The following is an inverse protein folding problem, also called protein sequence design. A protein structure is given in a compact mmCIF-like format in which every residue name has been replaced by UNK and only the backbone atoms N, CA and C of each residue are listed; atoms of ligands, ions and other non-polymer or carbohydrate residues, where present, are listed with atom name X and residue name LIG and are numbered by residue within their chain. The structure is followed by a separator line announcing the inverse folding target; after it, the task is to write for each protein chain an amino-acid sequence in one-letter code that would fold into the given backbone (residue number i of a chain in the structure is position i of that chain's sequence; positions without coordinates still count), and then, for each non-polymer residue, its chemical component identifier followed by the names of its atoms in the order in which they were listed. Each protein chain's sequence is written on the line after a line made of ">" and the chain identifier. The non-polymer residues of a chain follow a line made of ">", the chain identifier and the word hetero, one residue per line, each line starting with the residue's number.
data_IF_255069433962
#
_entry.id   IF_255069433962
#
_cell.length_a   1.000
_cell.length_b   1.000
_cell.length_c   1.000
_cell.angle_alpha   90.00
_cell.angle_beta   90.00
_cell.angle_gamma   90.00
#
_symmetry.space_group_name_H-M   'P 1'
#
loop_
_entity.id
_entity.type
_entity.pdbx_description
1 polymer ?
#
# COMPACT_ATOMS: atom_id res chain seq x y z
N UNK A 1 5.61 35.84 38.48
CA UNK A 1 6.02 35.46 39.41
C UNK A 1 6.54 33.41 39.34
N UNK A 2 8.36 33.92 39.41
CA UNK A 2 9.09 32.76 38.65
C UNK A 2 8.57 31.10 40.08
N UNK A 3 8.59 29.85 39.21
CA UNK A 3 8.72 28.42 39.92
C UNK A 3 8.67 27.71 38.89
N UNK A 4 9.99 27.65 38.35
CA UNK A 4 11.39 26.49 38.65
C UNK A 4 11.02 24.88 38.84
N UNK A 5 11.83 24.25 37.90
CA UNK A 5 11.93 22.88 37.48
C UNK A 5 11.23 21.36 38.89
N UNK A 6 11.39 20.56 38.12
CA UNK A 6 11.50 19.49 38.26
C UNK A 6 11.74 18.21 37.93
N UNK A 7 13.25 18.05 36.62
CA UNK A 7 13.73 17.11 36.45
C UNK A 7 14.10 15.80 37.72
N UNK A 8 13.42 15.08 37.60
CA UNK A 8 13.54 13.78 38.01
C UNK A 8 14.52 12.73 37.21
N UNK A 9 15.92 12.64 37.28
CA UNK A 9 16.22 11.26 36.66
C UNK A 9 16.26 10.78 37.94
N UNK A 10 16.17 9.21 37.40
CA UNK A 10 16.17 8.05 38.11
C UNK A 10 17.12 6.96 37.61
N UNK A 11 18.31 6.44 37.54
CA UNK A 11 19.32 5.71 37.70
C UNK A 11 18.37 4.05 37.95
N UNK A 12 18.39 2.46 37.29
CA UNK A 12 18.10 1.87 37.93
C UNK A 12 19.34 1.04 37.17
N UNK A 13 20.22 0.16 37.38
CA UNK A 13 21.30 -1.21 37.35
C UNK A 13 20.70 -2.27 36.82
N UNK A 14 21.68 -3.06 36.32
CA UNK A 14 21.67 -4.30 36.28
C UNK A 14 20.85 -5.35 35.37
N UNK A 15 21.86 -5.82 34.22
CA UNK A 15 22.33 -7.17 33.48
C UNK A 15 21.81 -8.01 33.76
N UNK A 16 20.80 -8.93 33.78
CA UNK A 16 21.28 -10.51 33.23
C UNK A 16 21.16 -10.89 31.97
N UNK A 17 22.19 -11.52 31.44
CA UNK A 17 22.84 -13.05 31.59
C UNK A 17 21.89 -13.92 30.04
N UNK A 18 22.60 -13.61 29.31
CA UNK A 18 22.82 -14.63 28.28
C UNK A 18 22.36 -16.18 28.55
N UNK A 19 21.26 -16.67 29.00
CA UNK A 19 21.17 -18.17 28.79
C UNK A 19 21.43 -18.79 27.33
N UNK A 20 22.28 -19.62 27.51
CA UNK A 20 22.82 -20.33 25.82
C UNK A 20 21.99 -21.81 26.31
N UNK A 21 20.84 -22.37 25.76
CA UNK A 21 20.42 -23.08 26.58
C UNK A 21 20.18 -24.28 24.76
N UNK A 22 21.25 -25.34 25.65
CA UNK A 22 21.37 -26.90 24.95
C UNK A 22 19.76 -27.47 24.18
N UNK A 23 19.87 -28.21 22.96
CA UNK A 23 19.05 -29.08 22.60
C UNK A 23 19.55 -30.13 21.59
N UNK A 24 20.07 -31.08 21.72
CA UNK A 24 20.35 -31.87 20.13
C UNK A 24 19.20 -32.94 20.24
N UNK A 25 18.73 -32.63 18.51
CA UNK A 25 18.07 -33.66 17.95
C UNK A 25 18.65 -34.34 16.77
N UNK A 26 18.77 -35.19 16.83
CA UNK A 26 19.28 -36.17 15.06
C UNK A 26 17.70 -36.52 15.01
N UNK A 27 17.64 -35.92 13.74
CA UNK A 27 17.06 -36.41 12.69
C UNK A 27 17.14 -36.38 10.93
N UNK A 28 17.55 -37.03 10.39
CA UNK A 28 17.49 -37.03 9.20
C UNK A 28 16.53 -37.32 8.51
N UNK A 29 15.78 -36.64 7.21
CA UNK A 29 15.23 -36.72 6.42
C UNK A 29 14.95 -35.32 5.15
N UNK A 30 14.94 -35.88 4.38
CA UNK A 30 15.09 -35.48 2.82
C UNK A 30 15.05 -34.09 2.39
N UNK A 31 15.80 -33.92 1.69
CA UNK A 31 15.99 -32.46 0.61
C UNK A 31 14.72 -32.94 -0.36
N UNK A 32 13.59 -32.45 -0.47
CA UNK A 32 12.41 -32.66 -1.36
C UNK A 32 12.78 -31.03 -2.02
N UNK A 33 13.64 -30.39 -3.01
CA UNK A 33 13.54 -29.31 -3.68
C UNK A 33 12.01 -29.08 -4.66
N UNK A 34 11.61 -28.26 -3.50
CA UNK A 34 9.87 -28.11 -4.41
C UNK A 34 10.50 -26.79 -4.87
N UNK A 35 10.75 -27.21 -6.32
CA UNK A 35 10.55 -25.72 -7.57
C UNK A 35 9.32 -25.52 -7.68
N UNK A 36 9.14 -24.18 -6.61
CA UNK A 36 8.17 -23.57 -7.19
C UNK A 36 8.24 -22.56 -8.61
N UNK A 37 7.98 -23.31 -9.54
CA UNK A 37 8.40 -22.58 -10.95
C UNK A 37 7.26 -21.41 -10.84
N UNK A 38 7.75 -20.25 -10.50
CA UNK A 38 7.14 -18.80 -10.68
C UNK A 38 7.39 -18.66 -12.16
N UNK A 39 5.74 -18.73 -12.36
CA UNK A 39 5.97 -17.84 -14.08
C UNK A 39 6.29 -16.67 -14.14
N UNK A 40 7.57 -16.54 -15.37
CA UNK A 40 8.34 -15.64 -15.33
C UNK A 40 6.94 -14.36 -15.26
N UNK A 41 7.74 -13.38 -14.41
CA UNK A 41 6.81 -11.73 -14.60
C UNK A 41 6.87 -11.30 -15.90
N UNK A 42 6.16 -11.64 -16.60
CA UNK A 42 5.48 -11.70 -18.16
C UNK A 42 5.78 -9.47 -18.08
N UNK A 43 6.61 -9.42 -18.90
CA UNK A 43 7.13 -8.09 -18.87
C UNK A 43 5.38 -7.38 -19.64
N UNK A 44 4.59 -6.36 -18.30
CA UNK A 44 4.02 -5.68 -19.25
C UNK A 44 3.95 -5.09 -20.19
N UNK A 45 3.04 -5.04 -20.97
CA UNK A 45 3.09 -4.40 -22.48
C UNK A 45 3.71 -2.74 -22.08
N UNK A 46 4.21 -1.81 -22.11
CA UNK A 46 4.41 -0.12 -22.42
C UNK A 46 3.27 0.31 -22.27
N UNK A 47 1.83 0.11 -22.69
CA UNK A 47 0.60 0.33 -22.85
C UNK A 47 -0.63 -0.53 -22.25
N UNK A 48 -0.02 -1.15 -20.92
CA UNK A 48 -1.35 -2.01 -20.44
C UNK A 48 -2.21 -0.68 -19.28
N UNK A 49 -3.25 -0.89 -19.76
CA UNK A 49 -4.56 -0.02 -18.99
C UNK A 49 -4.75 -0.14 -17.60
N UNK A 50 -3.98 -1.66 -17.24
CA UNK A 50 -4.58 -1.88 -15.88
C UNK A 50 -3.35 -1.73 -15.35
N UNK A 51 -1.89 -1.46 -16.28
CA UNK A 51 -0.68 -1.52 -15.02
C UNK A 51 0.06 -3.05 -14.87
N UNK A 52 0.71 -3.06 -13.86
CA UNK A 52 1.59 -4.27 -13.81
C UNK A 52 0.72 -5.13 -12.22
N UNK A 53 0.17 -5.97 -12.40
CA UNK A 53 -0.21 -6.26 -11.09
C UNK A 53 -1.23 -7.41 -11.40
N UNK A 54 -2.06 -8.47 -10.35
CA UNK A 54 -3.05 -10.17 -10.87
C UNK A 54 -4.60 -9.18 -10.94
N UNK A 55 -4.57 -7.98 -10.61
CA UNK A 55 -6.22 -7.30 -11.13
C UNK A 55 -6.10 -7.32 -12.64
N UNK A 56 -6.95 -8.00 -13.19
CA UNK A 56 -6.94 -8.05 -14.77
C UNK A 56 -8.67 -7.50 -14.85
N UNK A 57 -9.20 -7.70 -14.35
CA UNK A 57 -11.36 -7.22 -14.37
C UNK A 57 -11.49 -6.35 -12.95
N UNK A 58 -12.34 -5.19 -12.51
CA UNK A 58 -12.88 -5.23 -11.92
C UNK A 58 -14.42 -4.75 -11.97
N UNK A 59 -15.20 -5.46 -11.39
CA UNK A 59 -16.72 -4.94 -11.78
C UNK A 59 -16.89 -4.04 -10.53
N UNK A 60 -17.90 -3.43 -10.95
CA UNK A 60 -17.92 -2.03 -10.61
C UNK A 60 -19.67 -2.42 -10.33
N UNK A 61 -19.84 -1.48 -8.97
CA UNK A 61 -21.42 -1.35 -8.44
C UNK A 61 -21.83 -0.28 -9.11
N UNK A 62 -23.29 -0.25 -9.61
CA UNK A 62 -24.22 0.81 -9.73
C UNK A 62 -25.71 1.15 -8.86
N UNK A 63 -26.01 1.16 -8.11
CA UNK A 63 -25.02 2.38 -7.62
C UNK A 63 -23.80 2.11 -6.48
N UNK A 64 -22.83 2.81 -6.04
CA UNK A 64 -21.85 2.93 -5.31
C UNK A 64 -22.46 2.31 -4.01
N UNK A 65 -21.63 0.98 -3.72
CA UNK A 65 -22.00 0.63 -2.14
C UNK A 65 -21.58 1.43 -1.11
N UNK A 66 -22.78 1.88 -0.17
CA UNK A 66 -21.92 2.78 0.72
C UNK A 66 -21.48 2.23 1.62
N UNK A 67 -21.15 0.99 2.19
CA UNK A 67 -20.64 0.14 3.14
C UNK A 67 -19.09 0.16 2.62
N UNK A 68 -18.67 -0.35 1.51
CA UNK A 68 -17.26 -0.30 0.82
C UNK A 68 -17.14 1.38 0.42
N UNK A 69 -17.57 2.30 0.52
CA UNK A 69 -17.12 3.84 0.74
C UNK A 69 -17.17 3.92 2.11
N UNK A 70 -17.54 3.65 2.59
CA UNK A 70 -17.36 4.01 4.37
C UNK A 70 -16.16 3.00 4.80
N UNK A 71 -15.46 1.77 4.13
CA UNK A 71 -14.25 1.18 4.61
C UNK A 71 -13.30 2.11 3.65
N UNK A 72 -13.57 2.21 2.14
CA UNK A 72 -12.59 2.97 1.74
C UNK A 72 -11.81 4.67 2.39
N UNK A 73 -13.31 4.90 2.78
CA UNK A 73 -12.70 6.44 3.86
C UNK A 73 -12.17 6.09 5.23
N UNK A 74 -12.05 4.89 5.93
CA UNK A 74 -11.42 4.71 6.99
C UNK A 74 -10.12 4.45 6.57
N UNK A 75 -9.77 3.28 5.31
CA UNK A 75 -8.22 2.67 4.62
C UNK A 75 -7.63 4.26 4.25
N UNK A 76 -7.92 5.26 3.30
CA UNK A 76 -7.49 6.19 3.25
C UNK A 76 -7.41 7.18 4.29
N UNK A 77 -7.78 7.54 5.33
CA UNK A 77 -7.68 8.26 6.56
C UNK A 77 -6.60 7.56 7.75
N UNK A 78 -6.78 6.10 7.39
CA UNK A 78 -5.48 5.61 8.12
C UNK A 78 -4.16 5.75 7.22
N UNK A 79 -4.15 5.24 6.01
CA UNK A 79 -3.22 4.34 5.07
C UNK A 79 -2.49 5.65 4.03
N UNK A 80 -3.34 6.61 3.51
CA UNK A 80 -3.14 7.61 2.48
C UNK A 80 -3.32 9.24 2.72
N UNK A 81 -4.38 9.52 3.62
CA UNK A 81 -4.03 11.15 4.01
C UNK A 81 -2.91 11.98 4.81
N UNK A 82 -2.58 11.06 5.34
CA UNK A 82 -0.91 11.55 5.32
C UNK A 82 0.25 11.99 4.30
N UNK A 83 -0.38 11.96 3.07
CA UNK A 83 0.66 11.85 1.73
C UNK A 83 -0.73 12.15 0.55
N UNK A 84 -1.68 12.16 0.63
CA UNK A 84 -2.79 12.34 -0.52
C UNK A 84 -4.02 13.82 0.37
N UNK A 85 -4.25 14.32 -0.69
CA UNK A 85 -5.52 15.20 -0.63
C UNK A 85 -6.70 14.46 -1.36
N UNK A 86 -8.07 14.41 -1.15
CA UNK A 86 -9.17 14.68 -1.60
C UNK A 86 -9.11 15.39 -2.98
N UNK A 87 -8.51 16.83 -3.02
CA UNK A 87 -8.22 17.42 -4.09
C UNK A 87 -7.77 17.24 -5.09
N UNK A 88 -7.09 18.39 -6.22
CA UNK A 88 -6.13 18.13 -7.09
C UNK A 88 -4.84 18.80 -6.33
N UNK A 89 -4.76 19.18 -5.11
CA UNK A 89 -3.70 19.46 -4.94
C UNK A 89 -2.69 18.30 -4.55
N UNK A 90 -1.53 18.70 -4.74
CA UNK A 90 -0.50 17.93 -4.63
C UNK A 90 0.40 18.38 -2.50
N UNK A 91 0.06 17.28 -2.09
CA UNK A 91 1.19 17.58 -0.61
C UNK A 91 2.41 16.41 -0.55
N UNK A 92 1.98 15.04 -0.76
CA UNK A 92 3.64 14.39 -0.41
C UNK A 92 3.66 13.71 -1.90
N UNK A 93 1.84 12.96 -2.07
CA UNK A 93 1.49 12.50 -3.00
C UNK A 93 0.63 13.42 -4.16
N UNK A 94 -0.37 13.13 -5.18
CA UNK A 94 -0.89 13.69 -5.93
C UNK A 94 -2.15 13.62 -5.62
N UNK A 95 -2.93 14.51 -5.53
CA UNK A 95 -4.47 14.53 -5.26
C UNK A 95 -5.09 13.72 -5.82
N UNK A 96 -6.32 13.14 -5.01
CA UNK A 96 -7.02 12.14 -5.15
C UNK A 96 -8.27 12.86 -6.44
N UNK A 97 -8.28 13.68 -6.72
CA UNK A 97 -9.59 14.37 -7.58
C UNK A 97 -9.42 13.91 -9.15
N UNK A 98 -10.43 13.38 -9.77
CA UNK A 98 -10.46 12.92 -11.06
C UNK A 98 -9.45 11.40 -11.59
N UNK A 99 -8.98 11.10 -10.51
CA UNK A 99 -8.20 10.19 -10.27
C UNK A 99 -9.14 8.36 -11.20
N UNK A 100 -10.32 8.72 -10.96
CA UNK A 100 -11.19 7.58 -11.91
C UNK A 100 -11.42 7.77 -13.30
N UNK A 101 -10.95 9.28 -13.30
CA UNK A 101 -10.82 9.60 -14.97
C UNK A 101 -10.21 9.16 -15.61
N UNK A 102 -8.40 9.47 -15.24
CA UNK A 102 -7.69 8.97 -15.36
C UNK A 102 -6.92 7.74 -15.44
N UNK A 103 -7.06 6.72 -14.61
CA UNK A 103 -6.91 5.42 -14.32
C UNK A 103 -8.13 4.46 -14.85
N UNK A 104 -7.49 3.43 -15.26
CA UNK A 104 -8.78 2.32 -14.86
C UNK A 104 -8.72 1.39 -13.15
N UNK A 105 -10.26 1.11 -12.89
CA UNK A 105 -10.52 0.10 -11.86
C UNK A 105 -9.03 -0.64 -11.36
N UNK A 106 -8.49 -1.30 -12.16
CA UNK A 106 -7.72 -2.29 -12.25
C UNK A 106 -6.47 -1.95 -11.80
N UNK A 107 -6.02 -0.72 -12.39
CA UNK A 107 -4.53 0.31 -12.31
C UNK A 107 -4.40 0.66 -11.27
N UNK A 108 -5.48 1.15 -10.16
CA UNK A 108 -6.14 2.01 -9.00
C UNK A 108 -5.84 0.83 -8.17
N UNK A 109 -6.15 -0.52 -8.38
CA UNK A 109 -5.79 -1.52 -7.34
C UNK A 109 -4.60 -2.27 -7.75
N UNK A 110 -4.12 -2.19 -8.39
CA UNK A 110 -2.78 -2.90 -8.86
C UNK A 110 -1.55 -1.56 -8.01
N UNK A 111 -2.00 -0.81 -8.11
CA UNK A 111 -0.96 -0.01 -7.71
C UNK A 111 -0.81 0.33 -6.41
N UNK A 112 -2.07 0.29 -5.81
CA UNK A 112 -2.23 0.34 -4.08
C UNK A 112 -1.77 -0.88 -3.54
N UNK A 113 -2.17 -2.26 -3.89
CA UNK A 113 -1.26 -3.38 -3.13
C UNK A 113 -0.42 -3.65 -3.88
N UNK A 114 0.27 -3.50 -4.81
CA UNK A 114 1.67 -3.90 -5.77
C UNK A 114 2.80 -2.85 -6.07
N UNK A 115 2.95 -1.02 -4.91
CA UNK A 115 2.85 -0.22 -5.43
C UNK A 115 4.79 0.12 -6.02
N UNK A 116 5.52 -1.38 -5.49
CA UNK A 116 6.77 -1.26 -5.54
C UNK A 116 7.45 -1.65 -6.96
N UNK A 117 6.12 -2.68 -7.44
CA UNK A 117 6.82 -3.25 -8.70
C UNK A 117 6.16 -2.30 -9.92
N UNK A 118 4.74 -1.63 -9.26
CA UNK A 118 4.22 -0.50 -10.59
C UNK A 118 5.31 0.57 -10.58
N UNK A 119 5.87 1.07 -9.33
CA UNK A 119 6.80 2.35 -9.66
C UNK A 119 7.96 1.70 -10.44
N UNK A 120 8.63 0.44 -10.16
CA UNK A 120 9.53 -0.07 -11.04
C UNK A 120 9.41 -0.16 -12.36
N UNK A 121 7.62 -0.71 -12.95
CA UNK A 121 8.07 -1.03 -14.14
C UNK A 121 6.98 -0.52 -15.18
N UNK A 122 5.52 0.25 -13.92
CA UNK A 122 5.11 1.27 -15.24
C UNK A 122 5.31 2.52 -15.30
N UNK A 123 5.34 2.53 -16.65
CA UNK A 123 5.67 3.92 -17.21
C UNK A 123 4.69 4.92 -16.84
N UNK A 124 3.57 5.40 -16.49
CA UNK A 124 2.35 6.18 -15.94
C UNK A 124 2.78 6.03 -14.13
N UNK A 125 2.82 5.22 -13.64
CA UNK A 125 3.69 4.84 -12.32
C UNK A 125 5.04 5.94 -11.91
N UNK A 126 6.19 5.82 -12.71
CA UNK A 126 7.59 6.08 -13.10
C UNK A 126 7.39 7.17 -13.46
N UNK A 127 6.42 8.31 -14.23
CA UNK A 127 6.60 9.45 -14.25
C UNK A 127 6.01 10.01 -13.08
N UNK A 128 4.72 9.12 -12.20
CA UNK A 128 4.09 10.20 -10.89
C UNK A 128 5.49 10.20 -10.26
N UNK A 129 6.83 9.50 -10.30
CA UNK A 129 7.65 9.73 -9.46
C UNK A 129 8.41 11.10 -9.53
N UNK A 130 8.38 11.18 -10.88
CA UNK A 130 9.43 12.86 -11.29
C UNK A 130 8.02 14.16 -10.65
N UNK A 131 6.76 13.99 -10.92
CA UNK A 131 5.69 14.66 -10.23
C UNK A 131 5.84 14.99 -8.71
N UNK A 132 6.43 13.85 -7.53
CA UNK A 132 6.26 14.13 -6.63
C UNK A 132 7.75 13.65 -6.42
N UNK A 133 8.31 13.61 -6.68
CA UNK A 133 10.06 13.37 -6.08
C UNK A 133 10.34 12.52 -5.25
N UNK A 134 9.42 11.71 -4.61
CA UNK A 134 9.41 10.85 -3.40
C UNK A 134 8.51 9.54 -3.95
N UNK A 135 8.85 8.22 -3.95
CA UNK A 135 8.17 7.11 -3.77
C UNK A 135 7.41 6.60 -3.02
N UNK A 136 6.04 6.13 -3.25
CA UNK A 136 5.33 5.45 -2.50
C UNK A 136 5.44 4.28 -1.92
N UNK A 137 5.56 4.30 -0.78
CA UNK A 137 5.68 3.07 0.09
C UNK A 137 4.44 2.26 -0.23
N UNK A 138 4.54 1.01 -0.05
CA UNK A 138 3.31 -0.25 -0.08
C UNK A 138 2.44 -0.01 1.29
N UNK A 139 1.45 -0.33 1.09
CA UNK A 139 0.65 0.42 2.32
C UNK A 139 -0.08 -1.18 2.74
N UNK A 140 0.57 -2.16 2.21
CA UNK A 140 0.33 -3.99 2.59
C UNK A 140 -1.22 -3.67 2.71
N UNK A 141 -2.00 -3.29 1.63
CA UNK A 141 -3.79 -3.65 0.85
C UNK A 141 -3.73 -4.83 0.75
N UNK A 142 -5.09 -5.49 1.61
CA UNK A 142 -5.31 -6.75 0.47
C UNK A 142 -6.01 -6.20 -0.85
N UNK A 143 -6.70 -7.01 -1.27
CA UNK A 143 -7.56 -6.92 -2.50
C UNK A 143 -9.14 -6.34 -2.21
N UNK A 144 -9.54 -6.73 -0.80
CA UNK A 144 -10.90 -5.85 -0.23
C UNK A 144 -10.56 -4.88 0.00
N UNK A 145 -9.63 -4.04 0.48
CA UNK A 145 -9.01 -3.03 1.17
C UNK A 145 -8.97 -2.23 -0.06
N UNK A 146 -8.42 -2.33 -1.17
CA UNK A 146 -8.22 -1.79 -2.36
C UNK A 146 -9.37 -1.69 -3.01
N UNK A 147 -9.99 -2.43 -3.29
CA UNK A 147 -11.33 -2.30 -3.77
C UNK A 147 -12.32 -1.54 -2.93
N UNK A 148 -12.29 -0.67 -2.03
CA UNK A 148 -12.90 -0.48 -0.70
C UNK A 148 -12.30 1.33 -1.10
N UNK A 149 -11.47 1.52 -1.06
CA UNK A 149 -10.63 2.35 -1.58
C UNK A 149 -10.84 2.97 -2.94
N UNK A 150 -10.60 2.18 -3.86
CA UNK A 150 -11.50 2.18 -5.03
C UNK A 150 -12.92 2.61 -5.05
N UNK A 151 -13.78 2.37 -4.05
CA UNK A 151 -15.27 2.84 -4.54
C UNK A 151 -15.11 4.43 -4.05
N UNK A 152 -14.39 4.47 -2.84
CA UNK A 152 -14.56 5.34 -2.03
C UNK A 152 -13.59 6.58 -3.34
N UNK A 153 -12.39 6.60 -4.09
CA UNK A 153 -12.24 7.35 -5.45
C UNK A 153 -12.86 7.88 -5.30
N UNK A 154 -14.46 6.32 -6.19
CA UNK A 154 -15.31 6.79 -7.62
C UNK A 154 -16.39 7.63 -6.49
N UNK A 155 -16.54 7.96 -5.68
CA UNK A 155 -17.52 8.95 -4.47
C UNK A 155 -16.64 9.90 -4.28
N UNK A 156 -15.28 10.14 -4.42
CA UNK A 156 -14.59 11.38 -4.39
C UNK A 156 -14.76 12.19 -5.84
N UNK A 157 -14.68 11.50 -6.54
CA UNK A 157 -14.90 11.69 -8.14
C UNK A 157 -16.57 11.98 -8.43
N UNK A 158 -17.49 11.90 -7.73
CA UNK A 158 -18.76 12.09 -7.98
C UNK A 158 -19.93 11.05 -8.73
N UNK A 159 -19.17 9.70 -8.96
CA UNK A 159 -19.86 8.67 -9.26
C UNK A 159 -20.88 8.04 -8.82
N UNK A 160 -21.32 7.91 -9.24
CA UNK A 160 -22.92 7.15 -8.62
C UNK A 160 -23.26 6.00 -8.57
#
# INVERSE_FOLDING_TARGET
>A
MRKTIWTAAAAFCLVFATSCGSGSDSSSTTTTSNETTTPPAAEAPANNPAGVGPISEVKLNHPLNASMVANGKSVYELKCASCHKLSTEKMVGPGWKGVTDRRTPEWIMNFVMNTEEMLNKDTAAQKMIEECMVRMPNQNLTETDARAVLEYMLSNDGKK
#
